data_IF_050389533034
#
_entry.id   IF_050389533034
#
_cell.length_a   1.000
_cell.length_b   1.000
_cell.length_c   1.000
_cell.angle_alpha   90.00
_cell.angle_beta   90.00
_cell.angle_gamma   90.00
#
_symmetry.space_group_name_H-M   'P 1'
#
loop_
_entity.id
_entity.type
_entity.pdbx_description
1 polymer ?
#
# COMPACT_ATOMS: atom_id res chain seq x y z
N UNK A 1 -28.32 12.93 8.16
CA UNK A 1 -27.89 12.37 7.29
C UNK A 1 -27.81 10.67 7.13
N UNK A 2 -28.27 9.88 6.31
CA UNK A 2 -28.43 8.23 6.46
C UNK A 2 -27.35 8.00 5.98
N UNK A 3 -26.80 6.92 6.37
CA UNK A 3 -25.80 6.16 6.38
C UNK A 3 -26.23 4.82 6.12
N UNK A 4 -26.38 4.20 4.92
CA UNK A 4 -26.85 2.70 4.81
C UNK A 4 -25.70 1.98 4.38
N UNK A 5 -25.49 0.97 4.95
CA UNK A 5 -24.11 0.14 5.06
C UNK A 5 -24.78 -1.14 3.76
N UNK A 6 -23.43 -2.08 3.23
CA UNK A 6 -24.16 -3.17 2.76
C UNK A 6 -24.88 -4.16 3.26
N UNK A 7 -24.36 -3.80 4.69
CA UNK A 7 -25.87 -5.22 5.61
C UNK A 7 -26.97 -4.28 5.53
N UNK A 8 -27.51 -3.49 5.02
CA UNK A 8 -28.59 -2.89 5.34
C UNK A 8 -28.53 -2.16 6.25
N UNK A 9 -27.73 -1.56 7.53
CA UNK A 9 -28.04 -1.09 8.49
C UNK A 9 -28.10 0.43 8.28
N UNK A 10 -29.07 0.89 9.12
CA UNK A 10 -29.11 2.36 9.14
C UNK A 10 -28.72 3.24 9.68
N UNK A 11 -27.91 4.10 10.03
CA UNK A 11 -27.33 4.38 11.08
C UNK A 11 -27.32 6.60 10.87
N UNK A 12 -27.75 7.21 11.67
CA UNK A 12 -28.37 8.62 11.52
C UNK A 12 -27.13 9.61 11.94
N UNK A 13 -25.98 10.26 10.66
CA UNK A 13 -25.37 11.32 12.16
C UNK A 13 -25.41 12.43 11.42
N UNK A 14 -24.81 13.89 11.79
CA UNK A 14 -24.88 15.41 11.83
C UNK A 14 -24.39 15.15 10.55
N UNK A 15 -23.28 14.85 10.37
CA UNK A 15 -22.02 14.94 9.39
C UNK A 15 -21.37 13.94 9.36
N UNK A 16 -20.91 13.30 7.51
CA UNK A 16 -20.02 12.33 7.23
C UNK A 16 -18.87 12.78 6.59
N UNK A 17 -17.83 12.00 6.72
CA UNK A 17 -16.13 12.60 6.31
C UNK A 17 -16.05 10.98 5.45
N UNK A 18 -15.99 11.31 4.28
CA UNK A 18 -15.83 10.17 3.93
C UNK A 18 -14.26 10.21 3.44
N UNK A 19 -13.61 9.24 4.44
CA UNK A 19 -12.04 8.62 4.16
C UNK A 19 -11.93 7.83 3.72
N UNK A 20 -12.23 7.32 2.69
CA UNK A 20 -11.95 6.18 1.87
C UNK A 20 -10.36 5.85 1.38
N UNK A 21 -9.45 6.84 1.72
CA UNK A 21 -8.34 6.57 1.13
C UNK A 21 -7.67 5.93 0.20
N UNK A 22 -8.63 5.76 -1.10
CA UNK A 22 -8.39 4.73 -1.97
C UNK A 22 -8.76 5.70 -3.46
N UNK A 23 -7.91 6.48 -3.91
CA UNK A 23 -7.94 7.43 -5.25
C UNK A 23 -7.39 5.70 -6.08
N UNK A 24 -8.32 6.01 -7.53
CA UNK A 24 -8.06 5.32 -8.33
C UNK A 24 -6.17 5.39 -8.00
N UNK A 25 -5.56 4.53 -8.71
CA UNK A 25 -4.19 3.80 -8.95
C UNK A 25 -3.78 4.56 -10.02
N UNK A 26 -3.52 5.60 -9.66
CA UNK A 26 -3.26 6.90 -11.33
C UNK A 26 -1.49 5.39 -11.52
N UNK A 27 -1.65 5.49 -12.85
CA UNK A 27 -0.02 4.72 -13.04
C UNK A 27 0.26 6.12 -14.03
N UNK A 28 1.43 6.66 -13.39
CA UNK A 28 1.40 7.84 -14.58
C UNK A 28 2.74 7.45 -15.13
N UNK A 29 3.18 5.65 -15.06
CA UNK A 29 4.05 4.81 -15.60
C UNK A 29 4.02 3.67 -16.55
N UNK A 30 2.97 4.54 -17.05
CA UNK A 30 2.11 3.26 -17.96
C UNK A 30 2.57 1.60 -17.75
N UNK A 31 2.61 0.91 -17.12
CA UNK A 31 2.60 0.08 -16.15
C UNK A 31 1.73 -1.18 -16.50
N UNK A 32 0.78 -0.95 -16.38
CA UNK A 32 -1.03 -1.57 -16.39
C UNK A 32 -0.58 -2.58 -18.10
N UNK A 33 -0.93 -3.89 -17.34
CA UNK A 33 -0.42 -4.86 -18.64
C UNK A 33 1.10 -5.41 -18.84
N UNK A 34 1.34 -4.15 -18.49
CA UNK A 34 3.51 -5.12 -18.61
C UNK A 34 3.42 -6.25 -17.77
N UNK A 35 4.12 -7.33 -18.26
CA UNK A 35 4.41 -8.87 -17.64
C UNK A 35 5.00 -8.44 -16.13
N UNK A 36 5.02 -8.76 -15.36
CA UNK A 36 5.59 -9.16 -14.20
C UNK A 36 5.27 -7.28 -13.28
N UNK A 37 4.39 -6.91 -13.95
CA UNK A 37 3.79 -5.54 -12.82
C UNK A 37 2.79 -5.89 -12.22
N UNK A 38 2.42 -5.44 -10.93
CA UNK A 38 1.95 -5.65 -9.74
C UNK A 38 0.74 -4.24 -9.54
N UNK A 39 -0.08 -3.96 -9.42
CA UNK A 39 -0.26 -2.54 -9.09
C UNK A 39 -1.43 -2.53 -8.24
N UNK A 40 -2.26 -3.81 -7.31
CA UNK A 40 -2.74 -3.89 -6.12
C UNK A 40 -1.28 -5.00 -5.46
N UNK A 41 -0.88 -4.73 -4.74
CA UNK A 41 0.04 -5.01 -3.70
C UNK A 41 -0.31 -5.44 -2.27
N UNK A 42 -1.71 -5.21 -1.81
CA UNK A 42 -2.54 -6.14 -1.23
C UNK A 42 -3.57 -6.56 -0.96
N UNK A 43 -4.46 -7.50 -0.52
CA UNK A 43 -3.25 -7.93 0.83
C UNK A 43 -1.86 -8.44 0.27
N UNK A 44 -0.87 -8.02 0.78
CA UNK A 44 0.87 -8.85 0.45
C UNK A 44 0.59 -10.29 0.63
N UNK A 45 0.30 -11.12 1.16
CA UNK A 45 0.16 -12.76 1.14
C UNK A 45 -0.62 -13.40 0.01
N UNK A 46 -1.29 -12.68 -0.99
CA UNK A 46 -1.93 -12.99 -2.18
C UNK A 46 -1.39 -12.61 -3.32
N UNK A 47 0.31 -11.94 -3.09
CA UNK A 47 1.84 -11.95 -4.08
C UNK A 47 2.01 -13.30 -4.20
N UNK A 48 0.80 -14.16 -5.38
CA UNK A 48 1.72 -14.95 -5.78
C UNK A 48 1.73 -14.93 -7.04
N UNK A 49 3.03 -14.78 -7.53
CA UNK A 49 4.00 -14.86 -8.68
C UNK A 49 5.57 -15.67 -8.17
N UNK A 50 5.76 -16.51 -9.31
CA UNK A 50 6.73 -16.53 -9.69
C UNK A 50 7.82 -15.93 -9.38
N UNK A 51 8.67 -15.97 -9.07
CA UNK A 51 9.70 -15.15 -8.61
C UNK A 51 10.81 -15.61 -8.07
N UNK A 52 12.00 -16.07 -8.58
CA UNK A 52 13.29 -16.19 -7.46
C UNK A 52 13.64 -15.54 -6.60
N UNK A 53 14.55 -15.59 -5.75
CA UNK A 53 14.80 -15.15 -4.83
C UNK A 53 16.14 -14.07 -4.96
N UNK A 54 16.96 -13.97 -6.07
CA UNK A 54 17.64 -13.74 -6.97
C UNK A 54 16.82 -12.63 -7.86
N UNK A 55 15.75 -12.68 -8.00
CA UNK A 55 15.19 -11.33 -9.13
C UNK A 55 15.20 -9.74 -8.37
N UNK A 56 15.17 -8.91 -9.28
CA UNK A 56 15.58 -7.50 -8.63
C UNK A 56 14.26 -7.12 -9.02
N UNK A 57 13.76 -6.76 -7.52
CA UNK A 57 12.20 -6.06 -7.73
C UNK A 57 12.48 -5.07 -7.03
N UNK A 58 11.88 -4.23 -7.90
CA UNK A 58 11.78 -2.40 -7.70
C UNK A 58 9.88 -2.05 -6.96
N UNK A 59 10.42 -1.34 -5.61
CA UNK A 59 8.94 -1.02 -4.86
C UNK A 59 9.07 0.41 -5.96
N UNK A 60 7.70 0.87 -6.40
CA UNK A 60 7.82 2.25 -6.87
C UNK A 60 6.80 2.77 -6.06
N UNK A 61 6.94 4.26 -5.37
CA UNK A 61 6.77 4.93 -4.54
C UNK A 61 7.02 4.77 -2.82
N UNK A 62 6.72 5.36 -1.95
CA UNK A 62 7.70 4.88 -0.46
C UNK A 62 6.32 5.24 0.39
N UNK A 63 5.13 4.65 0.19
CA UNK A 63 4.06 4.99 0.68
C UNK A 63 3.74 4.21 2.07
N UNK A 64 3.47 4.05 2.98
CA UNK A 64 2.92 3.09 4.17
C UNK A 64 3.11 1.25 3.46
N UNK A 65 2.55 1.43 2.77
CA UNK A 65 2.35 0.14 1.92
C UNK A 65 3.52 -0.34 1.01
N UNK A 66 3.90 0.71 0.63
CA UNK A 66 5.22 0.37 -0.07
C UNK A 66 6.11 -0.39 0.84
N UNK A 67 6.29 0.05 2.27
CA UNK A 67 7.07 -0.26 3.26
C UNK A 67 7.09 -1.39 3.51
N UNK A 68 5.48 -1.86 3.80
CA UNK A 68 5.20 -3.28 3.84
C UNK A 68 5.25 -4.29 3.16
N UNK A 69 5.62 -4.03 1.13
CA UNK A 69 5.87 -5.04 0.30
C UNK A 69 7.86 -4.83 0.33
N UNK A 70 8.30 -3.62 0.68
CA UNK A 70 9.93 -4.09 1.30
C UNK A 70 9.96 -4.69 2.58
N UNK A 71 9.32 -4.72 3.35
CA UNK A 71 9.61 -5.54 4.39
C UNK A 71 9.20 -7.29 4.25
N UNK A 72 7.93 -7.29 3.52
CA UNK A 72 7.73 -8.91 3.08
C UNK A 72 8.55 -9.20 2.00
N UNK A 73 9.09 -8.58 1.06
CA UNK A 73 10.03 -8.88 0.25
C UNK A 73 11.60 -9.35 0.81
N UNK A 74 12.00 -8.59 2.04
CA UNK A 74 13.08 -8.65 2.44
C UNK A 74 13.34 -9.82 3.72
N UNK A 75 12.19 -9.62 4.04
CA UNK A 75 12.13 -10.85 5.65
C UNK A 75 11.35 -12.12 5.36
N UNK A 76 10.43 -12.33 4.16
CA UNK A 76 9.11 -13.45 4.59
C UNK A 76 10.09 -13.76 2.96
N UNK A 77 10.18 -13.19 2.20
CA UNK A 77 10.65 -13.89 1.02
C UNK A 77 12.12 -14.23 0.41
N UNK A 78 13.15 -13.22 1.86
CA UNK A 78 14.12 -13.21 1.78
C UNK A 78 15.12 -13.25 0.25
N UNK A 79 14.19 -12.37 -0.61
CA UNK A 79 15.19 -11.81 -2.08
C UNK A 79 16.14 -10.75 -1.39
N UNK A 80 17.03 -11.12 -2.27
CA UNK A 80 18.37 -10.71 -2.28
C UNK A 80 18.53 -9.05 -2.69
N UNK A 81 17.88 -8.95 -3.50
CA UNK A 81 18.03 -7.33 -4.52
C UNK A 81 16.38 -6.82 -4.21
N UNK A 82 16.17 -5.93 -3.85
CA UNK A 82 15.13 -4.94 -3.34
C UNK A 82 15.58 -3.47 -3.61
N UNK A 83 15.00 -3.12 -4.53
CA UNK A 83 15.16 -1.48 -4.71
C UNK A 83 13.58 -0.98 -4.57
N UNK A 84 14.49 0.48 -4.35
CA UNK A 84 13.27 1.41 -4.07
C UNK A 84 13.30 2.69 -4.55
N UNK A 85 11.89 2.98 -5.69
CA UNK A 85 11.97 4.40 -6.63
C UNK A 85 11.26 5.28 -6.34
N UNK A 86 11.33 6.55 -6.02
CA UNK A 86 10.27 7.69 -5.79
C UNK A 86 10.77 9.21 -6.31
N UNK A 87 10.22 9.79 -6.85
CA UNK A 87 10.33 11.22 -7.13
C UNK A 87 11.19 12.30 -6.26
N UNK A 88 10.77 11.73 -4.37
CA UNK A 88 11.36 12.91 -3.59
C UNK A 88 12.36 12.02 -3.11
N UNK A 89 12.61 10.60 -2.91
CA UNK A 89 13.38 9.85 -2.05
C UNK A 89 13.09 10.04 -0.92
N UNK A 90 12.07 10.15 0.06
CA UNK A 90 11.49 10.26 1.21
C UNK A 90 10.62 9.06 1.60
N UNK A 91 10.29 8.64 2.40
CA UNK A 91 9.38 7.65 2.90
C UNK A 91 8.88 7.95 3.70
N UNK A 92 7.14 7.77 3.77
CA UNK A 92 6.68 8.26 5.07
C UNK A 92 6.56 7.51 6.06
N UNK A 93 6.94 8.30 7.20
CA UNK A 93 7.23 8.03 8.34
C UNK A 93 5.68 7.92 9.34
N UNK A 94 5.69 7.40 10.10
CA UNK A 94 4.57 7.32 11.25
C UNK A 94 5.10 8.04 12.37
N UNK A 95 5.13 9.02 12.25
CA UNK A 95 5.79 9.83 13.34
C UNK A 95 4.46 9.70 15.10
N UNK A 96 4.88 8.91 15.73
CA UNK A 96 3.77 8.81 16.84
C UNK A 96 4.12 9.95 17.41
N UNK A 97 2.26 10.65 17.07
CA UNK A 97 2.59 11.88 17.93
C UNK A 97 2.27 11.90 19.69
N UNK A 98 3.12 12.20 20.52
CA UNK A 98 2.92 12.23 21.66
C UNK A 98 2.04 11.54 22.66
N UNK A 99 2.40 10.41 23.58
CA UNK A 99 1.90 10.15 24.52
C UNK A 99 2.16 11.59 25.39
N UNK A 100 1.58 12.27 25.72
CA UNK A 100 1.12 13.40 26.83
C UNK A 100 0.36 12.09 28.09
N UNK A 101 1.47 12.13 28.72
CA UNK A 101 1.20 11.14 29.97
C UNK A 101 0.32 12.58 31.04
N UNK A 102 -0.44 11.88 31.18
CA UNK A 102 -1.96 12.68 31.91
C UNK A 102 -1.34 12.44 33.77
#
# INVERSE_FOLDING_TARGET
MELVTVSNEVRQYVRDHLCSGSLPVLDPYHLNGKPNYISNSSPLNELTHDYSKDDRIVAIRTSLTAIDVLKYLLQERENESVYTFSRHNFFKTVGTAGLRES
#
